data_IF_670049678038
#
_entry.id   IF_670049678038
#
_cell.length_a   1.000
_cell.length_b   1.000
_cell.length_c   1.000
_cell.angle_alpha   90.00
_cell.angle_beta   90.00
_cell.angle_gamma   90.00
#
_symmetry.space_group_name_H-M   'P 1'
#
loop_
_entity.id
_entity.type
_entity.pdbx_description
1 polymer ?
#
# COMPACT_ATOMS: atom_id res chain seq x y z
N UNK A 1 4.36 -14.21 -5.89
CA UNK A 1 5.08 -12.99 -5.31
C UNK A 1 3.44 -12.27 -4.58
N UNK A 2 3.19 -11.96 -3.47
CA UNK A 2 2.68 -11.01 -3.10
C UNK A 2 3.50 -9.43 -2.61
N UNK A 3 3.18 -8.92 -3.08
CA UNK A 3 3.66 -7.67 -3.15
C UNK A 3 2.80 -6.86 -2.39
N UNK A 4 3.73 -6.04 -1.17
CA UNK A 4 2.80 -5.18 -0.28
C UNK A 4 2.50 -3.92 -1.32
N UNK A 5 1.99 -2.83 -0.01
CA UNK A 5 2.04 -1.59 -0.62
C UNK A 5 1.34 -0.92 0.33
N UNK A 6 2.80 0.60 0.58
CA UNK A 6 2.36 0.84 1.84
C UNK A 6 2.95 2.59 0.98
N UNK A 7 1.79 3.38 1.44
CA UNK A 7 2.00 4.97 1.05
C UNK A 7 0.94 5.23 1.70
N UNK A 8 0.97 6.90 2.11
CA UNK A 8 0.13 7.68 2.80
C UNK A 8 -0.83 7.91 1.61
N UNK A 9 -2.01 7.84 1.91
CA UNK A 9 -3.13 8.11 0.60
C UNK A 9 -3.19 9.46 0.38
N UNK A 10 -2.78 9.79 -1.52
CA UNK A 10 -2.70 11.01 -2.12
C UNK A 10 -3.76 11.75 -1.10
N UNK A 11 -3.44 13.47 -1.68
CA UNK A 11 -2.10 13.52 -2.25
C UNK A 11 -1.06 13.74 -0.40
N UNK A 12 -1.45 13.48 0.00
CA UNK A 12 -0.72 13.94 1.79
C UNK A 12 0.85 13.42 1.32
N UNK A 13 1.71 13.27 0.45
CA UNK A 13 3.08 13.07 -0.10
C UNK A 13 3.56 13.46 -1.02
N UNK A 14 4.43 14.13 -1.55
CA UNK A 14 4.59 14.61 -2.78
C UNK A 14 5.13 13.69 -3.88
N UNK A 15 5.24 12.39 -3.53
CA UNK A 15 5.59 11.25 -4.39
C UNK A 15 4.22 10.58 -5.06
N UNK A 16 2.93 10.65 -4.83
CA UNK A 16 2.19 10.36 -5.65
C UNK A 16 1.99 11.63 -6.93
N UNK A 17 1.71 11.39 -8.21
CA UNK A 17 1.18 11.82 -9.51
C UNK A 17 0.10 11.45 -9.74
N UNK A 18 -1.12 12.59 -9.89
CA UNK A 18 -2.15 13.04 -10.19
C UNK A 18 -2.24 12.29 -11.57
N UNK A 19 -3.09 11.24 -11.61
CA UNK A 19 -2.97 10.78 -13.03
C UNK A 19 -4.61 11.15 -13.88
N UNK A 20 -5.66 10.62 -13.46
CA UNK A 20 -6.64 10.93 -13.66
C UNK A 20 -7.92 10.99 -12.87
N UNK A 21 -9.28 11.44 -13.36
CA UNK A 21 -10.27 11.92 -12.73
C UNK A 21 -11.01 10.43 -12.98
N UNK A 22 -12.18 10.59 -11.94
CA UNK A 22 -12.92 9.50 -11.88
C UNK A 22 -13.52 9.15 -13.25
N UNK A 23 -13.91 8.10 -14.21
CA UNK A 23 -14.32 7.80 -15.10
C UNK A 23 -13.27 8.31 -16.46
N UNK A 24 -11.65 8.31 -16.15
CA UNK A 24 -11.10 8.15 -17.24
C UNK A 24 -9.57 7.71 -16.60
N UNK A 25 -8.82 7.33 -17.80
CA UNK A 25 -7.96 6.07 -17.70
C UNK A 25 -6.55 7.12 -17.23
N UNK A 26 -6.27 5.94 -16.49
CA UNK A 26 -5.09 5.82 -15.89
C UNK A 26 -3.76 5.44 -16.95
N UNK A 27 -3.08 6.26 -17.79
CA UNK A 27 -2.58 5.99 -18.92
C UNK A 27 -0.35 6.40 -18.26
N UNK A 28 -0.03 4.67 -18.36
CA UNK A 28 1.14 4.74 -18.47
C UNK A 28 1.48 3.00 -18.76
N UNK A 29 3.13 3.25 -18.57
CA UNK A 29 3.71 2.02 -19.24
C UNK A 29 5.05 1.54 -17.89
N UNK A 30 5.14 0.05 -18.14
CA UNK A 30 5.99 -0.17 -17.16
C UNK A 30 4.91 -0.63 -15.48
N UNK A 31 5.34 -1.35 -14.83
CA UNK A 31 4.59 -1.63 -13.44
C UNK A 31 4.86 -0.01 -12.73
N UNK A 32 3.48 0.01 -12.19
CA UNK A 32 3.08 1.47 -11.81
C UNK A 32 2.26 0.70 -10.72
N UNK A 33 1.99 1.79 -9.16
CA UNK A 33 0.81 1.57 -8.45
C UNK A 33 -0.14 2.77 -8.65
N UNK A 34 -1.47 2.27 -8.88
CA UNK A 34 -2.19 3.38 -8.40
C UNK A 34 -3.46 3.06 -7.37
N UNK A 35 -3.49 4.88 -7.06
CA UNK A 35 -4.66 5.08 -5.61
C UNK A 35 -5.94 5.60 -6.34
N UNK A 36 -6.94 4.90 -5.87
CA UNK A 36 -8.09 5.07 -6.35
C UNK A 36 -8.77 5.46 -5.20
N UNK A 37 -9.43 7.08 -5.03
CA UNK A 37 -10.38 7.55 -3.78
C UNK A 37 -10.27 9.09 -3.69
N UNK A 38 -10.64 9.16 -2.82
CA UNK A 38 -10.80 10.91 -2.34
C UNK A 38 -10.51 11.03 -0.98
N UNK A 39 -10.21 11.76 0.17
CA UNK A 39 -10.58 12.41 1.42
C UNK A 39 -10.18 11.44 2.21
N UNK A 40 -8.73 10.96 1.65
CA UNK A 40 -7.96 10.06 2.58
C UNK A 40 -8.13 8.43 2.32
N UNK A 41 -9.64 8.34 1.77
CA UNK A 41 -10.29 6.99 1.54
C UNK A 41 -9.95 6.33 0.36
N UNK A 42 -8.90 5.51 -0.13
CA UNK A 42 -8.23 5.47 -1.36
C UNK A 42 -8.33 3.56 -1.43
N UNK A 43 -8.18 3.11 -2.56
CA UNK A 43 -7.93 1.59 -3.16
C UNK A 43 -6.70 1.72 -3.96
N UNK A 44 -5.99 0.33 -4.02
CA UNK A 44 -4.34 0.38 -4.63
C UNK A 44 -4.76 -0.50 -5.49
N UNK A 45 -4.14 -0.73 -6.90
CA UNK A 45 -3.50 -1.60 -7.31
C UNK A 45 -2.40 -1.55 -8.27
N UNK A 46 -1.56 -2.57 -8.18
CA UNK A 46 -0.34 -2.80 -9.11
C UNK A 46 -0.27 -3.41 -10.37
N UNK A 47 -0.05 -2.83 -11.48
CA UNK A 47 -0.64 -2.98 -12.26
C UNK A 47 0.76 -2.87 -13.69
N UNK A 48 1.12 -3.84 -14.46
CA UNK A 48 2.11 -3.41 -15.58
C UNK A 48 2.08 -2.54 -16.93
N UNK A 49 0.34 -1.81 -16.61
CA UNK A 49 0.34 -0.56 -17.79
C UNK A 49 -1.27 -0.05 -17.43
N UNK A 50 -1.52 1.04 -18.31
CA UNK A 50 -2.32 1.80 -18.02
C UNK A 50 -3.54 1.30 -17.48
N UNK A 51 -4.70 1.65 -16.46
CA UNK A 51 -5.61 1.12 -16.16
C UNK A 51 -7.23 2.13 -16.32
N UNK A 52 -8.11 2.00 -16.32
CA UNK A 52 -9.47 2.63 -16.06
C UNK A 52 -9.39 3.29 -14.72
N UNK A 53 -9.92 4.18 -14.94
CA UNK A 53 -9.94 5.03 -12.90
C UNK A 53 -11.34 4.43 -12.98
N UNK A 54 -12.09 3.68 -12.74
CA UNK A 54 -13.69 3.34 -11.93
C UNK A 54 -13.82 2.58 -10.33
N UNK A 55 -14.78 2.85 -10.32
CA UNK A 55 -15.43 1.92 -9.47
C UNK A 55 -15.40 0.19 -9.59
N UNK A 56 -15.35 0.22 -11.03
CA UNK A 56 -15.48 -1.57 -11.47
C UNK A 56 -14.33 -2.53 -11.21
N UNK A 57 -13.06 -1.55 -11.27
CA UNK A 57 -11.85 -2.10 -11.58
C UNK A 57 -11.15 -1.81 -10.06
N UNK A 58 -11.41 -0.90 -9.21
CA UNK A 58 -10.89 -0.60 -8.02
C UNK A 58 -11.94 -0.85 -6.43
N UNK A 59 -13.60 -1.24 -7.21
CA UNK A 59 -14.69 -0.72 -6.29
C UNK A 59 -14.65 0.84 -5.71
N UNK A 60 -15.63 0.89 -4.82
CA UNK A 60 -15.74 2.55 -4.53
C UNK A 60 -15.12 2.68 -3.09
N UNK A 61 -14.34 3.58 -2.28
CA UNK A 61 -13.87 4.00 -1.35
C UNK A 61 -14.30 4.84 -0.44
N UNK A 62 -15.41 5.64 -1.44
CA UNK A 62 -16.12 6.53 -0.82
C UNK A 62 -17.34 7.02 -1.84
N UNK A 63 -18.38 6.23 -1.23
CA UNK A 63 -19.83 7.16 -1.90
C UNK A 63 -20.33 8.05 -1.83
N UNK A 64 -20.59 8.59 -2.80
CA UNK A 64 -21.30 10.19 -3.18
C UNK A 64 -20.19 10.75 -3.47
N UNK A 65 -19.41 10.57 -3.16
CA UNK A 65 -17.61 11.36 -3.14
C UNK A 65 -17.23 11.26 -4.63
N UNK A 66 -17.11 12.18 -6.06
CA UNK A 66 -15.90 12.23 -6.83
C UNK A 66 -14.26 11.48 -6.23
N UNK A 67 -13.97 10.86 -7.31
CA UNK A 67 -12.31 10.42 -6.78
C UNK A 67 -11.57 10.77 -8.27
N UNK A 68 -10.46 10.65 -7.78
CA UNK A 68 -9.42 10.77 -8.16
C UNK A 68 -8.28 9.26 -8.62
N UNK A 69 -7.61 8.90 -9.64
CA UNK A 69 -6.74 8.09 -9.38
C UNK A 69 -5.03 9.17 -9.78
N UNK A 70 -4.26 8.66 -8.48
CA UNK A 70 -2.68 8.55 -8.75
C UNK A 70 -1.93 7.33 -8.97
N UNK A 71 -1.25 8.58 -9.64
CA UNK A 71 0.43 6.64 -9.65
C UNK A 71 1.52 7.71 -8.81
N UNK A 72 2.09 6.61 -8.81
CA UNK A 72 3.29 6.29 -8.27
C UNK A 72 4.11 5.29 -8.66
N UNK A 73 5.27 5.59 -9.10
CA UNK A 73 6.50 4.78 -9.93
C UNK A 73 6.22 2.77 -8.81
N UNK A 74 6.56 2.06 -9.46
CA UNK A 74 6.74 0.84 -9.19
C UNK A 74 7.19 1.01 -7.60
N UNK A 75 6.47 0.25 -6.07
CA UNK A 75 7.13 -0.11 -5.41
C UNK A 75 9.04 -0.63 -5.18
N UNK A 76 9.72 -0.08 -4.84
CA UNK A 76 11.34 -0.90 -5.07
C UNK A 76 11.03 -2.10 -4.97
N UNK A 77 11.65 -2.67 -6.16
CA UNK A 77 11.33 -4.48 -6.91
C UNK A 77 12.14 -5.19 -5.74
N UNK A 78 11.58 -5.61 -4.78
CA UNK A 78 12.19 -6.97 -4.05
C UNK A 78 13.67 -6.52 -3.49
N UNK A 79 13.85 -5.50 -2.59
CA UNK A 79 14.55 -5.89 -1.04
C UNK A 79 14.53 -7.09 -0.82
N UNK A 80 15.42 -7.28 -0.02
CA UNK A 80 15.40 -8.67 0.58
C UNK A 80 14.33 -8.27 1.92
N UNK A 81 13.73 -8.90 1.95
CA UNK A 81 12.30 -8.67 3.32
C UNK A 81 13.35 -9.23 4.28
N UNK A 82 13.84 -7.99 4.98
CA UNK A 82 14.54 -8.29 6.43
C UNK A 82 13.78 -8.13 7.63
N UNK A 83 13.69 -9.50 8.33
CA UNK A 83 12.81 -9.69 9.71
C UNK A 83 13.16 -8.70 10.73
N UNK A 84 12.38 -8.17 11.43
CA UNK A 84 12.44 -6.98 12.34
C UNK A 84 12.13 -7.47 13.59
N UNK A 85 10.65 -7.74 13.72
CA UNK A 85 10.24 -8.30 14.63
C UNK A 85 9.12 -8.67 14.65
N UNK A 86 9.19 -9.74 15.88
CA UNK A 86 7.79 -10.53 16.30
C UNK A 86 6.79 -9.74 16.22
N UNK A 87 5.48 -10.49 16.50
CA UNK A 87 4.23 -9.71 17.14
C UNK A 87 3.92 -9.74 18.50
N UNK A 88 3.90 -8.12 18.22
CA UNK A 88 3.67 -6.74 19.76
C UNK A 88 5.57 -6.71 19.79
N UNK A 89 6.25 -6.68 19.13
CA UNK A 89 7.90 -6.08 18.55
C UNK A 89 7.58 -5.00 18.31
N UNK A 90 8.47 -3.65 18.60
CA UNK A 90 9.20 -2.96 17.50
C UNK A 90 9.93 -3.07 16.37
N UNK A 91 9.49 -3.00 15.38
CA UNK A 91 10.31 -3.31 13.86
C UNK A 91 10.85 -1.44 13.40
N UNK A 92 12.40 -1.47 14.32
CA UNK A 92 12.80 -0.21 14.02
C UNK A 92 13.44 -0.59 12.86
N UNK A 93 13.94 0.74 11.82
CA UNK A 93 14.73 0.97 10.98
C UNK A 93 15.06 2.48 10.67
N UNK A 94 15.40 2.65 9.51
CA UNK A 94 16.02 4.17 9.42
C UNK A 94 15.27 4.76 8.01
N UNK A 95 14.85 6.01 8.21
CA UNK A 95 14.43 6.43 6.57
C UNK A 95 12.49 5.72 6.51
N UNK A 96 12.13 5.89 5.55
CA UNK A 96 10.86 5.46 5.29
C UNK A 96 11.30 3.99 4.29
N UNK A 97 10.55 3.32 5.08
CA UNK A 97 10.27 1.62 4.48
C UNK A 97 8.82 1.27 4.46
N UNK A 98 8.55 0.26 3.41
CA UNK A 98 7.40 -0.57 3.88
C UNK A 98 7.43 -1.68 4.57
N UNK A 99 7.00 -2.02 5.52
CA UNK A 99 6.32 -2.35 6.49
C UNK A 99 5.24 -4.20 6.09
N UNK A 100 6.01 -5.58 6.19
CA UNK A 100 4.68 -6.31 6.31
C UNK A 100 4.48 -7.25 7.49
N UNK A 101 3.51 -6.91 8.21
CA UNK A 101 3.21 -7.75 8.96
C UNK A 101 1.88 -9.15 8.88
N UNK A 102 2.79 -10.15 8.91
CA UNK A 102 1.67 -11.97 8.71
C UNK A 102 2.72 -12.77 9.08
N UNK A 103 2.00 -13.64 8.45
CA UNK A 103 2.38 -14.84 8.58
C UNK A 103 1.81 -16.09 7.45
N UNK A 104 2.66 -17.14 6.90
CA UNK A 104 2.21 -18.31 6.42
C UNK A 104 1.65 -17.78 4.81
N UNK A 105 2.02 -16.49 4.45
CA UNK A 105 1.76 -15.57 3.08
C UNK A 105 0.53 -15.29 2.86
N UNK A 106 0.09 -14.99 4.59
CA UNK A 106 -1.15 -14.05 4.26
C UNK A 106 -0.16 -12.48 5.42
N UNK A 107 -0.49 -11.56 4.72
CA UNK A 107 0.34 -10.06 5.06
C UNK A 107 -0.61 -8.70 4.49
N UNK A 108 -0.49 -8.10 5.79
CA UNK A 108 -1.14 -6.29 5.45
C UNK A 108 0.26 -5.69 5.77
N UNK A 109 0.03 -4.65 4.84
CA UNK A 109 1.14 -3.69 4.96
C UNK A 109 1.45 -2.52 4.85
N UNK A 110 2.58 -1.49 5.36
CA UNK A 110 2.40 -0.36 5.86
C UNK A 110 3.78 0.86 5.83
N UNK A 111 3.34 1.95 5.50
CA UNK A 111 4.69 2.69 5.33
C UNK A 111 5.09 3.55 6.23
N UNK A 112 6.47 3.34 6.66
CA UNK A 112 6.78 4.06 8.13
C UNK A 112 8.02 4.48 7.87
N UNK A 113 8.22 5.59 9.12
CA UNK A 113 9.63 6.17 8.95
C UNK A 113 10.19 6.20 10.35
N UNK A 114 11.17 5.66 10.38
CA UNK A 114 11.90 5.65 11.71
C UNK A 114 11.43 4.09 12.63
N UNK A 115 10.05 3.69 12.01
CA UNK A 115 10.04 2.49 12.80
C UNK A 115 8.26 2.47 13.02
N UNK A 116 7.91 1.23 13.09
CA UNK A 116 6.55 1.14 13.75
C UNK A 116 6.62 -0.53 14.16
N UNK A 117 5.45 -0.05 15.50
CA UNK A 117 4.54 -1.22 15.97
C UNK A 117 4.54 -2.38 15.20
N UNK A 118 5.05 -3.67 15.79
CA UNK A 118 4.18 -4.81 15.17
C UNK A 118 3.54 -5.52 15.31
N UNK A 119 1.86 -4.95 15.30
CA UNK A 119 0.87 -5.45 16.11
C UNK A 119 -0.30 -5.09 15.13
N UNK A 120 -1.43 -5.79 15.47
CA UNK A 120 -2.68 -6.31 15.13
C UNK A 120 -3.49 -4.72 14.72
N UNK A 121 -3.64 -3.91 16.16
CA UNK A 121 -3.69 -2.62 16.16
C UNK A 121 -2.88 -1.62 15.10
N UNK A 122 -2.32 -2.10 14.59
CA UNK A 122 -1.48 -0.97 13.30
C UNK A 122 -1.58 -1.39 12.18
N UNK A 123 -1.86 -2.63 11.76
CA UNK A 123 -1.81 -3.22 10.03
C UNK A 123 -3.61 -3.69 10.33
N UNK A 124 -4.00 -4.70 11.10
CA UNK A 124 -4.95 -5.35 11.38
C UNK A 124 -4.53 -6.85 11.66
N UNK A 125 -5.51 -7.87 11.64
CA UNK A 125 -5.53 -9.43 11.87
C UNK A 125 -4.71 -10.31 10.74
N UNK A 126 -4.09 -9.98 10.06
CA UNK A 126 -4.03 -11.01 8.66
C UNK A 126 -3.76 -12.16 8.62
N UNK A 127 -3.70 -13.23 9.93
CA UNK A 127 -3.35 -14.24 9.98
C UNK A 127 -3.88 -14.77 11.47
N UNK A 128 -5.43 -14.47 11.89
CA UNK A 128 -5.85 -15.02 12.96
C UNK A 128 -5.50 -16.31 13.41
N UNK A 129 -5.53 -16.44 15.30
CA UNK A 129 -4.91 -17.93 15.40
C UNK A 129 -3.21 -18.02 15.23
N UNK A 130 -2.22 -17.45 14.44
CA UNK A 130 -1.22 -17.63 14.12
C UNK A 130 -0.07 -16.21 14.32
N UNK A 131 1.01 -16.75 15.09
CA UNK A 131 2.17 -15.87 15.44
C UNK A 131 2.41 -15.09 13.96
N UNK A 132 2.54 -14.14 14.06
CA UNK A 132 2.70 -12.94 12.71
C UNK A 132 4.49 -12.17 13.35
N UNK A 133 4.90 -12.05 12.22
CA UNK A 133 5.87 -11.15 12.14
C UNK A 133 6.09 -9.78 11.16
N UNK A 134 6.62 -9.22 11.65
CA UNK A 134 6.85 -8.06 10.76
C UNK A 134 8.50 -8.19 9.62
N UNK A 135 8.57 -7.99 8.84
CA UNK A 135 9.49 -7.52 7.68
C UNK A 135 9.82 -5.84 7.05
N UNK A 136 10.15 -5.83 6.79
CA UNK A 136 10.88 -4.22 6.23
C UNK A 136 11.55 -4.58 4.90
N UNK A 137 11.19 -3.34 4.25
CA UNK A 137 12.28 -3.33 2.67
C UNK A 137 12.67 -1.77 3.03
#
# INVERSE_FOLDING_TARGET
MKSCYAEAAPPATNIWSTCASENNTCAFSGVMTVAYGAAGSYRYATLPGGTPCTNTVFGDPISGTAKSCYLVGPPPSFATWTNCAAENGTCAFSGTREVAYGANGHYFCGSFNGGTPCANGVFGDPASGTPKYCYYQ
#
